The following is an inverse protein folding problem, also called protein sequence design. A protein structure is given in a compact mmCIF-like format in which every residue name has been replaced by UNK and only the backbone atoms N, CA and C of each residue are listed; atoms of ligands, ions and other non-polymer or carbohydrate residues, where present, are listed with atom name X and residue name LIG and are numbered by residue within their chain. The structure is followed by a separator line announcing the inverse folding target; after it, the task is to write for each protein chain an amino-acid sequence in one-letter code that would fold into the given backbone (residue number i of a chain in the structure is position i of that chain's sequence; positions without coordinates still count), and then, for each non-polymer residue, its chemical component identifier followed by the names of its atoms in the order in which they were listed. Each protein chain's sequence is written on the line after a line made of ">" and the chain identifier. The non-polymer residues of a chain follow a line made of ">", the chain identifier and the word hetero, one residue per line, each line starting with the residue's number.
data_IF_893168177947
#
_entry.id   IF_893168177947
#
_cell.length_a   1.000
_cell.length_b   1.000
_cell.length_c   1.000
_cell.angle_alpha   90.00
_cell.angle_beta   90.00
_cell.angle_gamma   90.00
#
_symmetry.space_group_name_H-M   'P 1'
#
loop_
_entity.id
_entity.type
_entity.pdbx_description
1 polymer ?
#
# COMPACT_ATOMS: atom_id res chain seq x y z
N UNK A 1 -10.04 -0.48 17.91
CA UNK A 1 -10.75 1.01 16.92
C UNK A 1 -11.57 0.69 16.39
N UNK A 2 -12.18 1.74 15.88
CA UNK A 2 -13.10 1.54 14.64
C UNK A 2 -12.70 1.22 13.59
N UNK A 3 -13.14 0.47 12.99
CA UNK A 3 -12.81 -0.22 11.69
C UNK A 3 -12.16 0.73 10.53
N UNK A 4 -13.28 1.83 10.80
CA UNK A 4 -13.20 2.62 9.97
C UNK A 4 -11.54 3.22 9.90
N UNK A 5 -10.87 3.94 10.95
CA UNK A 5 -9.76 4.35 11.32
C UNK A 5 -9.01 3.51 10.55
N UNK A 6 -8.80 1.98 11.27
CA UNK A 6 -7.87 1.42 10.40
C UNK A 6 -7.94 1.44 9.03
N UNK A 7 -9.36 0.93 8.53
CA UNK A 7 -8.96 1.61 6.94
C UNK A 7 -8.62 2.70 6.25
N UNK A 8 -8.84 3.77 6.72
CA UNK A 8 -8.44 5.24 6.52
C UNK A 8 -6.62 5.01 6.44
N UNK A 9 -6.17 4.54 7.52
CA UNK A 9 -4.91 4.52 7.48
C UNK A 9 -3.96 3.62 6.89
N UNK A 10 -5.00 2.11 6.94
CA UNK A 10 -4.21 1.40 5.83
C UNK A 10 -4.20 2.18 4.44
N UNK A 11 -4.92 2.97 4.02
CA UNK A 11 -5.53 3.59 2.62
C UNK A 11 -4.01 4.57 2.53
N UNK A 12 -4.51 5.54 3.55
CA UNK A 12 -3.12 6.48 3.62
C UNK A 12 -1.96 6.36 3.34
N UNK A 13 -1.42 5.26 4.52
CA UNK A 13 -0.23 4.77 4.29
C UNK A 13 0.38 3.54 3.10
N UNK A 14 -1.11 3.02 2.26
CA UNK A 14 -0.86 2.76 1.45
C UNK A 14 -0.37 3.28 0.01
N UNK A 15 -0.82 4.70 -0.27
CA UNK A 15 -1.16 6.08 -1.00
C UNK A 15 0.57 6.50 -0.75
N UNK A 16 1.14 6.43 0.25
CA UNK A 16 2.25 6.96 0.32
C UNK A 16 3.31 5.80 0.40
N UNK A 17 3.29 4.45 0.64
CA UNK A 17 3.75 3.94 0.12
C UNK A 17 4.05 3.40 -1.21
N UNK A 18 3.28 3.71 -1.72
CA UNK A 18 3.06 3.57 -3.65
C UNK A 18 3.90 4.88 -4.08
N UNK A 19 3.52 5.87 -3.54
CA UNK A 19 4.34 7.46 -3.90
C UNK A 19 5.68 7.12 -3.62
N UNK A 20 6.30 6.61 -2.15
CA UNK A 20 7.51 6.64 -1.56
C UNK A 20 8.85 5.69 -2.68
N UNK A 21 7.54 4.07 -3.15
CA UNK A 21 8.66 3.59 -4.25
C UNK A 21 9.12 4.23 -5.27
N UNK A 22 7.89 4.68 -6.26
CA UNK A 22 7.89 5.59 -7.45
C UNK A 22 8.94 6.58 -7.22
N UNK A 23 9.16 7.18 -6.68
CA UNK A 23 9.94 8.56 -6.27
C UNK A 23 11.35 8.09 -5.89
N UNK A 24 11.82 7.05 -5.05
CA UNK A 24 13.01 6.23 -4.62
C UNK A 24 13.39 5.52 -6.11
N UNK A 25 12.72 5.07 -6.49
CA UNK A 25 12.91 4.24 -7.86
C UNK A 25 12.91 4.73 -9.34
N UNK A 26 12.18 6.13 -9.25
CA UNK A 26 12.44 6.85 -10.65
C UNK A 26 11.38 6.50 -11.26
N UNK A 27 10.34 5.94 -11.17
CA UNK A 27 9.35 5.45 -11.84
C UNK A 27 8.49 6.37 -12.37
N UNK A 28 8.81 7.24 -13.29
CA UNK A 28 8.33 8.51 -14.53
C UNK A 28 7.24 7.78 -15.35
N UNK A 29 7.47 6.47 -15.55
CA UNK A 29 6.30 5.93 -16.78
C UNK A 29 5.07 5.69 -16.01
N UNK A 30 4.44 5.88 -14.71
CA UNK A 30 3.38 5.71 -13.65
C UNK A 30 2.88 6.74 -13.57
N UNK A 31 1.72 7.69 -14.18
CA UNK A 31 1.07 8.47 -13.89
C UNK A 31 0.46 8.17 -12.43
N UNK A 32 0.65 9.55 -11.84
CA UNK A 32 -0.30 9.83 -10.18
C UNK A 32 -1.44 9.17 -9.64
N UNK A 33 -2.62 9.27 -10.66
CA UNK A 33 -3.52 8.74 -10.24
C UNK A 33 -3.42 6.75 -10.25
N UNK A 34 -3.11 6.36 -11.07
CA UNK A 34 -2.05 5.27 -10.65
C UNK A 34 -1.40 4.68 -10.18
N UNK A 35 -0.56 5.65 -9.47
CA UNK A 35 -0.13 5.03 -8.01
C UNK A 35 -0.94 5.59 -7.09
N UNK A 36 -1.75 6.23 -6.92
CA UNK A 36 -2.65 6.34 -5.83
C UNK A 36 -3.64 5.26 -5.66
N UNK A 37 -4.08 4.42 -7.03
CA UNK A 37 -5.39 3.61 -6.62
C UNK A 37 -4.61 2.15 -6.16
N UNK A 38 -3.12 2.04 -7.32
CA UNK A 38 -2.51 0.68 -6.87
C UNK A 38 -2.00 0.95 -5.32
N UNK A 39 -1.55 2.17 -4.94
CA UNK A 39 -1.12 2.02 -3.53
C UNK A 39 -2.65 2.21 -2.29
N UNK A 40 -3.11 2.50 -2.49
CA UNK A 40 -5.01 2.45 -1.52
C UNK A 40 -5.11 0.95 -1.57
N UNK A 41 -5.41 0.47 -3.25
CA UNK A 41 -5.60 -0.71 -3.10
C UNK A 41 -4.54 -2.11 -2.65
N UNK A 42 -3.37 -1.77 -2.90
CA UNK A 42 -2.44 -2.76 -2.09
C UNK A 42 -2.28 -2.60 -0.84
N UNK A 43 -2.32 -1.00 0.06
CA UNK A 43 -2.04 -0.75 1.57
C UNK A 43 -3.53 -1.51 1.70
N UNK A 44 -4.69 -1.61 1.37
CA UNK A 44 -6.24 -1.67 1.91
C UNK A 44 -5.67 -3.60 2.22
N UNK A 45 -5.60 -4.18 0.96
CA UNK A 45 -5.25 -5.71 0.56
C UNK A 45 -4.30 -6.01 1.83
N UNK A 46 -2.89 -5.93 2.13
CA UNK A 46 -1.89 -6.13 2.95
C UNK A 46 -1.86 -5.83 4.41
N UNK A 47 -2.82 -4.48 4.18
CA UNK A 47 -3.40 -3.84 5.84
C UNK A 47 -4.34 -4.71 6.30
N UNK A 48 -5.30 -5.36 5.67
CA UNK A 48 -6.41 -5.97 6.08
C UNK A 48 -5.82 -7.78 6.43
N UNK A 49 -4.40 -8.53 5.43
CA UNK A 49 -3.87 -9.35 5.68
C UNK A 49 -3.28 -9.56 7.46
N UNK A 50 -2.48 -8.19 7.56
CA UNK A 50 -1.78 -8.07 8.43
C UNK A 50 -2.51 -7.52 10.16
N UNK A 51 -3.23 -6.82 9.61
CA UNK A 51 -4.59 -7.28 10.63
C UNK A 51 -5.05 -8.60 11.20
N UNK A 52 -6.15 -9.55 10.19
CA UNK A 52 -5.80 -10.37 10.55
C UNK A 52 -5.35 -11.51 10.87
N UNK A 53 -3.72 -10.92 11.34
CA UNK A 53 -2.44 -11.96 11.39
C UNK A 53 -2.10 -11.15 12.98
N UNK A 54 -1.76 -10.06 13.12
CA UNK A 54 -1.14 -9.53 14.64
C UNK A 54 -2.19 -10.25 15.52
N UNK A 55 -3.82 -9.69 15.50
CA UNK A 55 -4.84 -9.83 16.68
C UNK A 55 -4.46 -8.85 17.30
N UNK A 56 -5.54 -8.92 18.32
CA UNK A 56 -5.62 -7.95 19.35
C UNK A 56 -4.52 -7.57 20.64
N UNK A 57 -3.69 -8.38 20.56
CA UNK A 57 -2.75 -8.24 21.39
C UNK A 57 -2.52 -6.93 21.74
N UNK A 58 -2.16 -6.09 21.21
CA UNK A 58 -2.00 -4.24 22.06
C UNK A 58 -2.57 -3.59 20.93
N UNK A 59 -3.20 -2.58 21.44
CA UNK A 59 -4.01 -1.68 19.96
C UNK A 59 -2.94 -0.65 19.75
N UNK A 60 -1.91 -0.09 19.99
CA UNK A 60 -0.95 0.45 19.32
C UNK A 60 0.13 -0.46 18.49
N UNK A 61 0.34 -1.63 18.78
CA UNK A 61 1.17 -2.69 18.07
C UNK A 61 0.50 -3.12 16.85
N UNK A 62 -1.33 -2.87 16.95
CA UNK A 62 -1.98 -3.64 16.02
C UNK A 62 -2.14 -1.94 14.93
N UNK A 63 -2.27 -0.57 15.17
CA UNK A 63 -1.85 0.13 14.32
C UNK A 63 -0.72 0.35 13.81
N UNK A 64 0.32 -0.06 14.11
CA UNK A 64 1.92 -0.09 13.52
C UNK A 64 1.43 -0.90 12.56
N UNK A 65 0.97 -2.23 13.09
CA UNK A 65 1.18 -2.89 11.88
C UNK A 65 -0.01 -2.59 10.77
N UNK A 66 -1.10 -2.41 10.68
CA UNK A 66 -1.81 -1.58 9.83
C UNK A 66 -1.32 -0.49 9.31
N UNK A 67 -0.62 0.25 9.76
CA UNK A 67 0.18 1.14 8.98
C UNK A 67 0.87 1.00 8.18
N UNK A 68 2.26 -0.18 9.14
CA UNK A 68 3.47 -1.02 7.97
C UNK A 68 2.47 -1.67 7.21
N UNK A 69 1.42 -2.15 7.37
CA UNK A 69 1.02 -3.39 6.11
C UNK A 69 0.54 -2.43 5.13
N UNK A 70 -0.31 -1.39 5.44
CA UNK A 70 -0.30 -0.55 4.48
C UNK A 70 0.55 0.15 3.42
N UNK A 71 1.58 0.54 3.86
CA UNK A 71 3.13 1.20 3.30
C UNK A 71 3.13 0.08 2.42
N UNK A 72 3.97 -1.21 3.06
CA UNK A 72 4.59 -2.33 2.56
C UNK A 72 3.38 -2.81 1.34
N UNK A 73 2.09 -2.80 1.87
CA UNK A 73 1.23 -3.25 0.54
C UNK A 73 1.42 -2.04 -0.43
N UNK A 74 1.23 -1.32 -0.40
CA UNK A 74 1.02 0.02 -1.38
C UNK A 74 2.10 0.46 -2.22
N UNK A 75 3.04 0.16 -1.51
CA UNK A 75 4.51 0.02 -2.31
C UNK A 75 4.78 -1.38 -3.06
N UNK A 76 4.42 -2.73 -2.65
CA UNK A 76 4.32 -3.73 -3.57
C UNK A 76 3.62 -3.76 -4.70
N UNK A 77 2.05 -3.41 -4.13
CA UNK A 77 1.39 -3.03 -5.03
C UNK A 77 1.37 -2.06 -6.62
N UNK A 78 2.06 -0.78 -5.99
CA UNK A 78 2.21 0.04 -7.15
C UNK A 78 3.84 -0.56 -7.72
N UNK A 79 4.67 -1.34 -7.14
CA UNK A 79 5.38 -2.24 -8.22
C UNK A 79 4.91 -3.21 -9.13
N UNK A 80 3.57 -3.89 -8.53
CA UNK A 80 3.49 -4.44 -9.30
C UNK A 80 2.59 -4.37 -11.18
N UNK A 81 2.14 -3.39 -10.32
CA UNK A 81 1.57 -2.57 -11.33
C UNK A 81 2.39 -1.94 -12.43
N UNK A 82 3.79 -1.35 -12.01
CA UNK A 82 4.79 -1.07 -12.40
C UNK A 82 5.13 -1.73 -13.66
N UNK A 83 5.26 -3.41 -13.33
CA UNK A 83 5.95 -4.46 -13.59
C UNK A 83 4.84 -5.01 -14.92
N UNK A 84 3.71 -5.09 -14.32
CA UNK A 84 2.77 -4.74 -15.47
C UNK A 84 2.50 -4.11 -16.82
N UNK A 85 2.61 -2.69 -16.19
CA UNK A 85 2.66 -1.98 -17.65
C UNK A 85 4.49 -2.08 -18.55
N UNK A 86 5.56 -1.85 -17.81
CA UNK A 86 6.32 -2.90 -18.40
C UNK A 86 5.85 -4.15 -19.46
N UNK A 87 5.91 -5.15 -19.42
CA UNK A 87 5.32 -6.31 -19.49
C UNK A 87 4.43 -5.99 -20.90
N UNK A 88 3.58 -5.00 -20.68
CA UNK A 88 2.31 -4.78 -21.64
C UNK A 88 2.98 -3.62 -22.61
N UNK A 89 3.91 -3.14 -22.19
CA UNK A 89 4.31 -1.89 -23.16
C UNK A 89 5.47 -2.61 -24.19
N UNK A 90 5.59 -3.62 -24.14
CA UNK A 90 6.81 -4.38 -25.39
C UNK A 90 8.53 -3.86 -25.00
N UNK A 91 8.71 -3.87 -23.80
CA UNK A 91 9.87 -3.57 -23.52
C UNK A 91 10.80 -4.18 -22.44
#
# INVERSE_FOLDING_TARGET
>A
MDIFVTFVVQIIMGIFGGQMISTSRGWNDITQPVKIIAGAIGGLACGLLVGGLVGDANSFFAMLGDAGGGLAGGAGATALVRVAIKKLGGR
#
